data_IF_734933310734
#
_entry.id   IF_734933310734
#
_cell.length_a   1.000
_cell.length_b   1.000
_cell.length_c   1.000
_cell.angle_alpha   90.00
_cell.angle_beta   90.00
_cell.angle_gamma   90.00
#
_symmetry.space_group_name_H-M   'P 1'
#
loop_
_entity.id
_entity.type
_entity.pdbx_description
1 polymer ?
#
# COMPACT_ATOMS: atom_id res chain seq x y z
N UNK A 1 -20.19 -25.64 -11.37
CA UNK A 1 -19.97 -24.55 -10.70
C UNK A 1 -18.62 -24.42 -10.13
N UNK A 2 -17.75 -23.55 -11.40
CA UNK A 2 -16.12 -23.68 -11.08
C UNK A 2 -15.71 -22.53 -9.90
N UNK A 3 -14.76 -23.50 -8.97
CA UNK A 3 -14.31 -22.99 -7.95
C UNK A 3 -13.19 -21.78 -8.44
N UNK A 4 -13.83 -20.38 -8.47
CA UNK A 4 -12.60 -19.46 -8.45
C UNK A 4 -11.50 -19.80 -7.50
N UNK A 5 -10.37 -19.96 -8.13
CA UNK A 5 -8.81 -20.18 -7.51
C UNK A 5 -8.10 -19.06 -7.40
N UNK A 6 -8.45 -17.97 -6.18
CA UNK A 6 -8.37 -16.80 -5.76
C UNK A 6 -6.31 -16.36 -6.30
N UNK A 7 -5.96 -17.84 -5.08
CA UNK A 7 -4.57 -17.81 -5.57
C UNK A 7 -3.65 -19.34 -5.78
N UNK A 8 -2.73 -18.76 -6.54
CA UNK A 8 -2.16 -20.19 -6.95
C UNK A 8 -0.89 -20.43 -6.35
N UNK A 9 -1.09 -21.52 -5.39
CA UNK A 9 -0.15 -22.23 -4.45
C UNK A 9 0.54 -22.52 -4.83
N UNK A 10 0.89 -23.03 -5.95
CA UNK A 10 2.00 -23.63 -6.87
C UNK A 10 3.36 -22.49 -7.13
N UNK A 11 2.56 -20.99 -7.10
CA UNK A 11 4.04 -20.00 -7.59
C UNK A 11 4.89 -19.78 -5.91
N UNK A 12 5.98 -19.90 -6.69
CA UNK A 12 7.07 -19.87 -5.34
C UNK A 12 7.25 -18.48 -5.16
N UNK A 13 7.41 -18.39 -3.74
CA UNK A 13 7.14 -17.49 -3.09
C UNK A 13 8.63 -16.24 -3.20
N UNK A 14 9.55 -16.88 -3.55
CA UNK A 14 11.07 -16.03 -3.46
C UNK A 14 10.75 -15.38 -5.43
N UNK A 15 10.30 -15.99 -6.05
CA UNK A 15 9.83 -15.53 -7.78
C UNK A 15 8.92 -14.34 -7.47
N UNK A 16 7.77 -14.01 -6.56
CA UNK A 16 7.37 -12.99 -6.07
C UNK A 16 7.66 -11.71 -5.65
N UNK A 17 8.82 -12.32 -4.84
CA UNK A 17 9.42 -10.79 -3.91
C UNK A 17 10.27 -10.67 -5.02
N UNK A 18 11.24 -11.54 -5.52
CA UNK A 18 11.80 -10.93 -6.88
C UNK A 18 11.08 -9.70 -7.96
N UNK A 19 9.89 -10.51 -8.38
CA UNK A 19 9.55 -9.69 -9.70
C UNK A 19 8.95 -8.59 -8.95
N UNK A 20 8.33 -8.25 -7.63
CA UNK A 20 7.93 -6.62 -6.60
C UNK A 20 8.87 -6.34 -7.03
N UNK A 21 10.38 -6.98 -6.46
CA UNK A 21 11.49 -5.84 -6.22
C UNK A 21 12.32 -5.02 -6.96
N UNK A 22 12.23 -5.66 -8.64
CA UNK A 22 12.37 -5.56 -9.84
C UNK A 22 10.85 -4.16 -9.99
N UNK A 23 10.51 -4.82 -10.20
CA UNK A 23 8.97 -3.50 -10.37
C UNK A 23 9.15 -2.25 -9.87
N UNK A 24 9.86 -2.34 -8.05
CA UNK A 24 10.01 -1.51 -7.19
C UNK A 24 11.25 -0.65 -7.62
N UNK A 25 12.53 -0.96 -7.96
CA UNK A 25 13.32 -0.35 -8.00
C UNK A 25 13.24 0.32 -10.22
N UNK A 26 12.56 -0.08 -10.89
CA UNK A 26 12.51 0.24 -12.17
C UNK A 26 11.22 1.38 -11.86
N UNK A 27 10.79 1.59 -10.66
CA UNK A 27 9.82 2.66 -10.75
C UNK A 27 9.95 3.77 -10.19
N UNK A 28 9.81 5.04 -10.86
CA UNK A 28 10.11 6.74 -10.45
C UNK A 28 9.94 6.94 -8.64
N UNK A 29 10.64 7.81 -8.01
CA UNK A 29 10.53 8.39 -7.11
C UNK A 29 8.89 8.86 -6.62
N UNK A 30 8.15 9.80 -7.74
CA UNK A 30 7.29 9.51 -7.31
C UNK A 30 5.77 8.78 -7.58
N UNK A 31 6.22 7.83 -8.51
CA UNK A 31 5.19 6.45 -8.54
C UNK A 31 5.16 5.97 -7.59
N UNK A 32 6.86 5.42 -6.71
CA UNK A 32 7.30 4.69 -5.18
C UNK A 32 5.58 5.61 -4.26
N UNK A 33 5.64 6.79 -4.71
CA UNK A 33 5.04 7.71 -3.05
C UNK A 33 3.09 7.67 -3.96
N UNK A 34 2.95 7.72 -4.96
CA UNK A 34 1.63 7.59 -5.21
C UNK A 34 1.12 6.13 -5.19
N UNK A 35 1.93 5.45 -5.32
CA UNK A 35 1.20 3.58 -4.99
C UNK A 35 1.22 3.64 -3.21
N UNK A 36 2.16 4.08 -2.48
CA UNK A 36 1.81 4.32 -1.00
C UNK A 36 0.89 4.97 -0.76
N UNK A 37 -0.08 5.73 -1.30
CA UNK A 37 -1.06 6.95 -0.71
C UNK A 37 -1.92 5.77 -1.16
N UNK A 38 -2.01 5.29 -2.49
CA UNK A 38 -3.19 4.64 -2.88
C UNK A 38 -3.42 3.21 -2.05
N UNK A 39 -2.25 2.78 -1.17
CA UNK A 39 -2.09 1.56 -0.94
C UNK A 39 -3.02 1.82 0.68
N UNK A 40 -2.51 3.04 1.02
CA UNK A 40 -3.11 3.52 2.16
C UNK A 40 -4.80 3.89 2.10
N UNK A 41 -4.91 4.16 1.03
CA UNK A 41 -6.24 4.70 1.20
C UNK A 41 -7.04 2.87 1.12
N UNK A 42 -6.38 2.71 -0.27
CA UNK A 42 -6.85 0.88 -0.29
C UNK A 42 -7.43 0.26 1.37
N UNK A 43 -6.32 0.35 2.14
CA UNK A 43 -6.80 -0.12 3.67
C UNK A 43 -7.35 0.86 4.42
N UNK A 44 -7.42 1.68 4.28
CA UNK A 44 -8.68 2.42 4.77
C UNK A 44 -10.34 1.62 4.33
N UNK A 45 -10.65 2.36 3.11
CA UNK A 45 -11.50 1.10 2.50
C UNK A 45 -12.06 -0.25 2.89
N UNK A 46 -10.96 -0.65 3.23
CA UNK A 46 -11.12 -2.47 3.40
C UNK A 46 -11.48 -2.73 4.73
N UNK A 47 -10.95 -1.36 5.40
CA UNK A 47 -11.15 -1.84 7.15
C UNK A 47 -12.32 -0.88 7.65
N UNK A 48 -13.50 -0.77 6.94
CA UNK A 48 -14.79 0.00 6.85
C UNK A 48 -14.52 1.24 7.11
N UNK A 49 -13.70 1.60 6.10
CA UNK A 49 -13.58 3.51 6.70
C UNK A 49 -12.29 4.01 7.61
N UNK A 50 -12.21 2.89 8.23
CA UNK A 50 -11.48 3.34 9.65
C UNK A 50 -9.93 3.27 9.51
N UNK A 51 -8.78 4.24 9.56
CA UNK A 51 -7.23 3.60 9.91
C UNK A 51 -7.49 2.65 10.33
N UNK A 52 -6.28 1.58 9.81
CA UNK A 52 -5.59 0.57 10.87
C UNK A 52 -5.33 0.89 12.20
N UNK A 53 -4.20 2.13 12.11
CA UNK A 53 -3.54 2.97 13.02
C UNK A 53 -3.73 4.22 13.35
N UNK A 54 -4.50 4.05 14.20
CA UNK A 54 -4.50 6.04 14.57
C UNK A 54 -3.67 6.29 15.15
N UNK A 55 -3.46 7.96 14.95
CA UNK A 55 -2.44 8.66 15.05
C UNK A 55 -1.97 8.20 16.94
N UNK A 56 -0.72 7.88 17.19
CA UNK A 56 -0.82 7.79 18.75
C UNK A 56 -0.35 8.42 20.06
N UNK A 57 -0.63 9.84 19.22
CA UNK A 57 -0.03 11.55 20.02
C UNK A 57 -0.81 12.58 19.02
N UNK A 58 -0.89 13.88 19.34
CA UNK A 58 -1.38 14.92 19.20
C UNK A 58 -1.31 15.16 17.60
N UNK A 59 -0.52 14.25 17.20
CA UNK A 59 0.02 14.64 15.44
C UNK A 59 0.87 15.84 14.78
N UNK A 60 1.78 15.68 14.64
CA UNK A 60 2.86 16.91 13.88
C UNK A 60 2.07 17.92 13.11
N UNK A 61 0.84 18.80 13.48
CA UNK A 61 0.27 20.01 12.48
C UNK A 61 1.26 20.38 11.73
N UNK A 62 1.66 19.99 10.64
CA UNK A 62 2.25 21.12 9.78
C UNK A 62 1.12 21.59 9.32
N UNK A 63 1.01 22.83 9.47
CA UNK A 63 0.25 24.22 9.21
C UNK A 63 1.41 25.03 8.42
N UNK A 64 1.22 24.89 7.38
CA UNK A 64 2.01 26.54 6.68
C UNK A 64 1.58 27.64 7.22
N UNK A 65 1.78 28.24 7.87
CA UNK A 65 2.08 29.66 8.41
C UNK A 65 1.87 30.79 7.49
N UNK A 66 0.38 30.58 6.87
CA UNK A 66 0.31 32.12 5.61
C UNK A 66 0.08 33.71 6.25
N UNK A 67 1.29 33.87 6.37
CA UNK A 67 1.26 35.69 6.63
C UNK A 67 -0.12 35.96 6.18
#
# INVERSE_FOLDING_TARGET
MGHLKIYDTNIDKASIAAEREYTYLKSSSEHKILALLNLNRTSVALNGGSPLKKPQGLGLVIRRSNL
#
